data_IF_250636359596
#
_entry.id   IF_250636359596
#
_cell.length_a   1.000
_cell.length_b   1.000
_cell.length_c   1.000
_cell.angle_alpha   90.00
_cell.angle_beta   90.00
_cell.angle_gamma   90.00
#
_symmetry.space_group_name_H-M   'P 1'
#
loop_
_entity.id
_entity.type
_entity.pdbx_description
1 polymer ?
#
# COMPACT_ATOMS: atom_id res chain seq x y z
N UNK A 1 19.33 17.57 -15.29
CA UNK A 1 17.97 17.39 -15.59
C UNK A 1 17.74 16.63 -14.24
N UNK A 2 16.58 17.60 -13.62
CA UNK A 2 16.21 16.83 -12.53
C UNK A 2 15.25 15.84 -12.51
N UNK A 3 15.05 14.59 -11.93
CA UNK A 3 14.34 13.29 -12.17
C UNK A 3 13.10 13.58 -11.04
N UNK A 4 11.66 13.22 -11.22
CA UNK A 4 10.61 13.63 -10.47
C UNK A 4 11.05 12.66 -9.71
N UNK A 5 10.36 12.99 -8.18
CA UNK A 5 9.85 12.04 -7.12
C UNK A 5 8.93 11.38 -7.64
N UNK A 6 9.08 9.82 -7.27
CA UNK A 6 8.05 8.89 -7.37
C UNK A 6 7.49 9.00 -6.19
N UNK A 7 6.45 8.72 -6.22
CA UNK A 7 4.68 8.38 -5.02
C UNK A 7 4.34 7.00 -4.93
N UNK A 8 4.82 6.18 -4.12
CA UNK A 8 4.59 4.71 -4.12
C UNK A 8 3.68 4.66 -2.91
N UNK A 9 2.79 3.89 -3.21
CA UNK A 9 1.91 3.27 -2.32
C UNK A 9 1.62 2.39 -1.54
N UNK A 10 2.07 1.95 -0.62
CA UNK A 10 2.34 0.82 -0.15
C UNK A 10 1.21 -0.08 0.25
N UNK A 11 1.18 -1.40 -0.07
CA UNK A 11 0.13 -2.56 -0.35
C UNK A 11 0.49 -3.73 0.48
N UNK A 12 -0.21 -4.71 1.54
CA UNK A 12 -0.60 -5.48 2.04
C UNK A 12 -1.00 -6.09 2.89
N UNK A 13 -0.69 -7.18 3.26
CA UNK A 13 -1.92 -7.60 4.74
C UNK A 13 -1.32 -6.97 5.63
N UNK A 14 -1.64 -6.70 6.38
CA UNK A 14 -1.33 -6.07 8.16
C UNK A 14 -0.81 -7.37 9.00
N UNK A 15 -0.61 -8.70 8.65
CA UNK A 15 -0.09 -9.30 9.27
C UNK A 15 1.52 -9.13 8.50
N UNK A 16 2.14 -8.84 7.92
CA UNK A 16 3.20 -8.21 7.27
C UNK A 16 3.69 -6.87 7.51
N UNK A 17 3.03 -6.26 8.91
CA UNK A 17 3.56 -5.00 9.43
C UNK A 17 4.96 -4.89 9.42
N UNK A 18 5.94 -5.69 10.06
CA UNK A 18 7.21 -5.11 10.21
C UNK A 18 7.94 -5.07 8.74
N UNK A 19 7.45 -5.96 7.95
CA UNK A 19 8.18 -5.70 6.52
C UNK A 19 7.66 -4.55 5.88
N UNK A 20 6.40 -4.42 6.29
CA UNK A 20 5.82 -3.15 5.34
C UNK A 20 6.33 -2.00 5.98
N UNK A 21 6.90 -1.65 7.01
CA UNK A 21 7.50 -1.01 7.82
C UNK A 21 9.15 -0.86 7.02
N UNK A 22 9.55 -1.45 7.25
CA UNK A 22 10.86 -1.63 7.05
C UNK A 22 11.44 -1.37 5.33
N UNK A 23 10.71 -1.76 4.39
CA UNK A 23 10.45 -1.22 3.03
C UNK A 23 9.57 -0.32 2.69
N UNK A 24 9.08 0.54 3.28
CA UNK A 24 8.60 1.63 3.29
C UNK A 24 9.66 2.71 4.10
N UNK A 25 10.37 2.44 4.94
CA UNK A 25 11.92 3.11 4.89
C UNK A 25 13.13 2.82 3.96
N UNK A 26 13.31 1.74 3.09
CA UNK A 26 14.30 1.73 2.07
C UNK A 26 13.49 1.92 1.29
N UNK A 27 12.58 2.38 0.94
CA UNK A 27 11.97 3.16 -0.16
C UNK A 27 12.52 4.12 0.13
N UNK A 28 11.87 5.13 0.71
CA UNK A 28 12.12 6.38 1.09
C UNK A 28 13.84 6.42 1.39
N UNK A 29 14.78 5.91 1.78
CA UNK A 29 16.39 6.42 1.57
C UNK A 29 16.74 6.31 0.38
N UNK A 30 15.75 5.60 -0.52
CA UNK A 30 16.03 5.69 -1.94
C UNK A 30 15.91 6.87 -2.75
N UNK A 31 14.82 7.80 -2.05
CA UNK A 31 14.41 9.33 -2.64
C UNK A 31 12.48 8.85 -3.22
N UNK A 32 12.48 7.85 -2.89
CA UNK A 32 10.78 7.57 -3.52
C UNK A 32 9.89 8.22 -2.23
N UNK A 33 8.85 9.01 -2.57
CA UNK A 33 7.74 9.46 -1.64
C UNK A 33 6.85 8.12 -1.25
N UNK A 34 6.87 8.15 -0.06
CA UNK A 34 6.02 6.46 0.33
C UNK A 34 4.33 6.98 1.00
N UNK A 35 3.90 6.55 0.54
CA UNK A 35 2.35 6.38 1.41
C UNK A 35 2.14 5.00 2.01
N UNK A 36 1.93 5.86 2.95
CA UNK A 36 2.03 4.16 4.01
C UNK A 36 0.22 3.66 4.46
N UNK A 37 0.52 2.25 4.52
CA UNK A 37 -1.11 2.04 4.95
C UNK A 37 -1.42 2.93 6.39
N UNK A 38 -2.48 2.38 6.47
CA UNK A 38 -2.91 3.14 7.60
C UNK A 38 -2.82 2.11 9.11
N UNK A 39 -2.01 2.10 10.11
CA UNK A 39 -1.74 1.11 11.02
C UNK A 39 -3.71 1.41 11.78
N UNK A 40 -3.93 0.56 12.36
CA UNK A 40 -5.21 0.52 13.08
C UNK A 40 -4.49 0.93 14.57
N UNK A 41 -5.34 1.25 15.32
CA UNK A 41 -5.24 1.67 16.64
C UNK A 41 -5.56 0.43 17.63
N UNK A 42 -6.50 0.03 17.11
CA UNK A 42 -7.58 -1.45 18.28
C UNK A 42 -7.77 -2.07 16.92
N UNK A 43 -7.95 -3.45 18.23
CA UNK A 43 -8.68 -4.44 16.96
C UNK A 43 -9.62 -4.34 16.15
N UNK A 44 -9.46 -5.18 14.96
CA UNK A 44 -10.11 -5.00 13.59
C UNK A 44 -11.89 -5.20 13.97
N UNK A 45 -11.84 -5.58 14.91
CA UNK A 45 -13.58 -6.05 15.83
C UNK A 45 -14.06 -5.01 16.03
N UNK A 46 -13.43 -4.01 16.84
CA UNK A 46 -14.28 -2.42 17.29
C UNK A 46 -14.33 -1.58 16.34
N UNK A 47 -14.13 -2.06 14.99
CA UNK A 47 -14.54 -1.18 14.14
C UNK A 47 -15.18 -1.19 13.00
N UNK A 48 -16.61 -0.20 13.01
CA UNK A 48 -17.53 -0.90 12.28
C UNK A 48 -17.38 -0.53 10.67
N UNK A 49 -18.79 -1.23 10.16
CA UNK A 49 -18.41 -1.35 8.48
C UNK A 49 -18.13 -0.29 7.77
N UNK A 50 -19.15 0.53 8.22
CA UNK A 50 -18.43 1.75 7.94
C UNK A 50 -17.28 2.54 7.90
N UNK A 51 -16.94 2.09 9.08
CA UNK A 51 -15.03 2.51 9.20
C UNK A 51 -14.25 1.56 8.43
N UNK A 52 -14.28 0.59 8.16
CA UNK A 52 -13.22 -0.57 7.39
C UNK A 52 -13.65 0.36 5.81
N UNK A 53 -14.93 0.44 5.60
CA UNK A 53 -14.67 1.32 4.17
C UNK A 53 -14.50 2.14 4.33
N UNK A 54 -14.62 3.30 4.40
CA UNK A 54 -13.67 4.71 4.85
C UNK A 54 -12.10 4.30 4.84
N UNK A 55 -11.74 3.36 5.67
CA UNK A 55 -10.41 3.03 5.34
C UNK A 55 -9.97 2.69 3.85
N UNK A 56 -10.60 1.71 3.18
CA UNK A 56 -10.53 1.04 2.09
C UNK A 56 -10.85 2.58 1.20
N UNK A 57 -11.58 3.15 0.93
CA UNK A 57 -11.64 4.55 0.61
C UNK A 57 -10.43 5.32 0.33
N UNK A 58 -9.93 5.57 1.35
CA UNK A 58 -9.00 6.22 1.72
C UNK A 58 -7.72 5.68 1.05
N UNK A 59 -7.42 4.34 1.38
CA UNK A 59 -6.20 3.69 0.76
C UNK A 59 -6.43 3.49 -1.09
N UNK A 60 -7.49 3.50 -1.26
CA UNK A 60 -7.66 3.37 -3.22
C UNK A 60 -7.10 5.42 -3.49
N UNK A 61 -7.43 6.05 -2.90
CA UNK A 61 -7.43 7.49 -3.39
C UNK A 61 -5.68 7.31 -2.89
N UNK A 62 -4.56 6.89 -2.05
CA UNK A 62 -3.60 7.01 -1.76
C UNK A 62 -2.98 6.10 -3.38
N UNK A 63 -3.43 5.22 -3.57
CA UNK A 63 -3.16 4.82 -4.59
C UNK A 63 -3.31 5.65 -6.17
N UNK A 64 -3.78 6.48 -5.99
CA UNK A 64 -4.93 7.82 -7.05
C UNK A 64 -3.57 8.42 -7.23
N UNK A 65 -3.17 8.77 -6.01
CA UNK A 65 -2.17 9.90 -5.91
C UNK A 65 -0.72 9.31 -6.25
N UNK A 66 -0.68 8.18 -6.69
CA UNK A 66 0.67 7.22 -6.38
C UNK A 66 1.02 7.27 -8.26
N UNK A 67 2.09 7.29 -8.16
CA UNK A 67 3.04 6.46 -9.38
C UNK A 67 2.81 5.01 -9.53
N UNK A 68 2.86 4.31 -8.46
CA UNK A 68 3.30 2.93 -8.33
C UNK A 68 2.90 2.52 -6.91
N UNK A 69 2.66 1.01 -6.69
CA UNK A 69 2.13 0.75 -5.21
C UNK A 69 3.76 -0.61 -5.65
N UNK A 70 3.38 -0.95 -3.94
CA UNK A 70 4.82 -2.00 -3.47
C UNK A 70 3.78 -2.72 -2.55
N UNK A 71 4.08 -3.85 -3.30
CA UNK A 71 3.03 -4.87 -2.68
C UNK A 71 4.25 -5.65 -1.77
N UNK A 72 3.49 -6.00 -0.61
CA UNK A 72 4.38 -6.44 0.16
C UNK A 72 3.95 -8.14 0.53
N UNK A 73 4.45 -9.26 -0.18
CA UNK A 73 4.25 -10.17 -0.51
C UNK A 73 5.04 -11.13 0.23
N UNK A 74 5.31 -11.22 1.18
CA UNK A 74 5.65 -12.42 2.15
C UNK A 74 5.50 -13.79 1.47
N UNK A 75 6.42 -14.55 0.70
CA UNK A 75 6.18 -16.16 0.59
C UNK A 75 5.12 -15.82 -0.37
N UNK A 76 4.79 -14.57 -1.23
CA UNK A 76 4.13 -14.79 -2.87
C UNK A 76 2.44 -14.75 -1.72
N UNK A 77 2.42 -14.41 -0.76
CA UNK A 77 1.09 -14.29 -0.49
C UNK A 77 0.26 -12.75 -0.37
N UNK A 78 -0.91 -12.99 -1.22
CA UNK A 78 -1.18 -12.12 -1.72
C UNK A 78 -3.07 -12.11 -0.83
N UNK A 79 -3.70 -11.22 -0.17
CA UNK A 79 -5.10 -11.54 0.31
C UNK A 79 -6.25 -10.71 -0.67
N UNK A 80 -7.21 -10.73 0.21
CA UNK A 80 -8.46 -10.18 -0.95
C UNK A 80 -8.20 -8.96 -1.40
N UNK A 81 -7.96 -8.34 -0.34
CA UNK A 81 -7.82 -6.37 -0.21
C UNK A 81 -7.08 -6.72 -1.01
N UNK A 82 -6.05 -7.03 -1.27
CA UNK A 82 -4.81 -6.45 -1.88
C UNK A 82 -5.11 -7.25 -2.91
N UNK A 83 -5.29 -8.18 -3.43
CA UNK A 83 -6.03 -8.42 -4.89
C UNK A 83 -6.86 -7.12 -5.28
N UNK A 84 -7.39 -6.63 -4.62
CA UNK A 84 -8.37 -5.91 -5.31
C UNK A 84 -7.55 -4.08 -5.17
N UNK A 85 -6.63 -4.01 -4.99
CA UNK A 85 -5.92 -2.93 -5.01
C UNK A 85 -5.17 -2.93 -6.34
N UNK A 86 -4.36 -3.93 -6.29
CA UNK A 86 -3.20 -4.46 -7.73
C UNK A 86 -4.30 -4.49 -9.12
N UNK A 87 -5.34 -4.69 -8.84
CA UNK A 87 -6.20 -4.57 -9.98
C UNK A 87 -6.95 -3.01 -9.94
N UNK A 88 -6.81 -2.36 -9.21
CA UNK A 88 -7.27 -1.50 -9.40
C UNK A 88 -6.31 -0.35 -9.66
N UNK A 89 -4.68 -0.48 -9.31
CA UNK A 89 -3.48 0.07 -9.67
C UNK A 89 -3.58 -0.19 -11.21
N UNK A 90 -4.07 -1.13 -11.45
CA UNK A 90 -3.59 -1.75 -13.08
C UNK A 90 -4.42 -1.16 -13.76
N UNK A 91 -5.54 -0.98 -13.43
CA UNK A 91 -6.61 -0.38 -14.52
C UNK A 91 -6.39 1.36 -14.25
N UNK A 92 -5.75 1.93 -13.33
CA UNK A 92 -5.70 2.89 -13.20
C UNK A 92 -4.10 3.64 -13.48
N UNK A 93 -3.45 2.32 -14.46
CA UNK A 93 -1.99 2.93 -14.89
C UNK A 93 -1.04 2.67 -14.33
N UNK A 94 -0.75 2.26 -13.16
CA UNK A 94 -0.48 2.58 -11.97
C UNK A 94 0.92 0.84 -12.52
N UNK A 95 2.26 1.60 -11.70
CA UNK A 95 2.99 0.43 -12.18
C UNK A 95 2.96 0.04 -10.57
N UNK A 96 3.21 -1.58 -11.04
CA UNK A 96 3.40 -2.85 -9.27
C UNK A 96 4.49 -3.08 -9.41
N UNK A 97 5.14 -3.01 -8.49
CA UNK A 97 6.41 -3.77 -8.15
C UNK A 97 5.93 -4.32 -6.54
N UNK A 98 6.88 -5.20 -6.72
CA UNK A 98 6.71 -6.68 -5.41
C UNK A 98 7.93 -6.61 -4.52
N UNK A 99 7.47 -7.34 -3.46
CA UNK A 99 8.69 -7.28 -2.59
C UNK A 99 8.95 -9.08 -2.94
N UNK A 100 8.49 -9.74 -3.16
CA UNK A 100 9.08 -11.14 -3.39
C UNK A 100 8.26 -11.70 -5.43
#
# INVERSE_FOLDING_TARGET
MKSKIKVITMCGSLKFQEQLMMESDRLELKGNCVLSIIYPSKAKELYTEDEVELFRKMHFKRIDMSDAIYVVNVGGYIGDATRQEIAYAKSNGKEILYYE
#
